data_IF_061340311927
#
_entry.id   IF_061340311927
#
_cell.length_a   1.000
_cell.length_b   1.000
_cell.length_c   1.000
_cell.angle_alpha   90.00
_cell.angle_beta   90.00
_cell.angle_gamma   90.00
#
_symmetry.space_group_name_H-M   'P 1'
#
loop_
_entity.id
_entity.type
_entity.pdbx_description
1 polymer ?
#
# COMPACT_ATOMS: atom_id res chain seq x y z
N UNK A 1 -7.40 -24.67 -63.47
CA UNK A 1 -6.55 -24.42 -62.60
C UNK A 1 -7.19 -24.32 -61.25
N UNK A 2 -7.48 -25.44 -60.39
CA UNK A 2 -7.99 -25.21 -59.01
C UNK A 2 -7.69 -26.43 -58.23
N UNK A 3 -6.37 -26.61 -58.00
CA UNK A 3 -6.53 -27.73 -56.81
C UNK A 3 -4.70 -27.22 -56.32
N UNK A 4 -4.32 -26.95 -55.33
CA UNK A 4 -3.64 -26.65 -54.66
C UNK A 4 -3.81 -25.37 -53.27
N UNK A 5 -3.98 -25.94 -51.89
CA UNK A 5 -3.90 -24.77 -50.70
C UNK A 5 -4.72 -25.22 -49.64
N UNK A 6 -5.72 -26.76 -49.88
CA UNK A 6 -6.11 -26.92 -48.27
C UNK A 6 -5.39 -27.65 -47.34
N UNK A 7 -4.37 -27.93 -47.92
CA UNK A 7 -3.87 -28.64 -46.66
C UNK A 7 -2.38 -28.73 -45.62
N UNK A 8 -2.59 -27.05 -45.94
CA UNK A 8 -1.49 -26.15 -44.78
C UNK A 8 -1.79 -25.51 -43.49
N UNK A 9 -3.44 -24.93 -43.81
CA UNK A 9 -3.90 -24.52 -42.59
C UNK A 9 -4.29 -25.27 -41.49
N UNK A 10 -4.52 -26.60 -41.43
CA UNK A 10 -4.86 -27.71 -40.72
C UNK A 10 -3.72 -28.01 -39.80
N UNK A 11 -2.69 -28.24 -40.21
CA UNK A 11 -1.52 -28.74 -39.58
C UNK A 11 -1.01 -27.80 -38.73
N UNK A 12 -0.86 -26.29 -39.41
CA UNK A 12 -0.69 -25.09 -38.28
C UNK A 12 -1.27 -24.86 -37.55
N UNK A 13 -2.80 -24.91 -37.13
CA UNK A 13 -3.62 -25.08 -36.27
C UNK A 13 -3.66 -25.82 -35.14
N UNK A 14 -3.34 -27.79 -35.34
CA UNK A 14 -2.72 -28.69 -35.01
C UNK A 14 -1.93 -28.62 -33.99
N UNK A 15 -0.58 -27.84 -35.03
CA UNK A 15 0.63 -27.52 -34.27
C UNK A 15 0.46 -26.38 -33.24
N UNK A 16 -0.22 -25.62 -33.54
CA UNK A 16 -0.37 -24.37 -32.59
C UNK A 16 -1.54 -24.76 -31.71
N UNK A 17 -2.45 -25.57 -31.58
CA UNK A 17 -3.06 -26.44 -30.43
C UNK A 17 -2.58 -27.11 -29.74
N UNK A 18 -1.41 -28.34 -30.40
CA UNK A 18 -0.55 -28.75 -29.81
C UNK A 18 0.44 -27.83 -28.76
N UNK A 19 0.93 -27.12 -29.62
CA UNK A 19 1.95 -25.94 -28.90
C UNK A 19 0.90 -25.28 -27.39
N UNK A 20 0.22 -24.98 -27.72
CA UNK A 20 -1.14 -24.59 -26.91
C UNK A 20 -1.69 -25.50 -25.95
N UNK A 21 -2.03 -26.97 -26.20
CA UNK A 21 -2.06 -28.12 -25.25
C UNK A 21 -0.87 -28.16 -24.62
N UNK A 22 0.58 -27.91 -25.26
CA UNK A 22 1.92 -28.41 -24.51
C UNK A 22 1.88 -26.90 -23.43
N UNK A 23 1.53 -25.67 -23.80
CA UNK A 23 1.60 -24.44 -23.22
C UNK A 23 0.51 -24.94 -21.51
N UNK A 24 -0.53 -25.54 -21.97
CA UNK A 24 -2.07 -25.57 -20.57
C UNK A 24 -1.65 -26.97 -20.06
N UNK A 25 -0.41 -27.72 -20.21
CA UNK A 25 0.17 -28.85 -19.73
C UNK A 25 1.73 -28.45 -19.26
N UNK A 26 1.70 -27.78 -18.06
CA UNK A 26 2.83 -27.94 -16.97
C UNK A 26 2.55 -26.90 -16.42
N UNK A 27 2.15 -26.65 -15.24
CA UNK A 27 2.39 -26.16 -13.77
C UNK A 27 1.86 -27.66 -13.16
N UNK A 28 2.27 -28.79 -13.05
CA UNK A 28 2.04 -30.07 -12.19
C UNK A 28 3.41 -29.77 -11.09
N UNK A 29 2.85 -29.51 -9.82
CA UNK A 29 4.07 -29.89 -8.72
C UNK A 29 4.94 -30.62 -9.00
N UNK A 30 6.16 -30.03 -9.14
CA UNK A 30 7.47 -31.13 -10.04
C UNK A 30 8.46 -31.26 -8.69
N UNK A 31 8.19 -32.16 -8.12
CA UNK A 31 9.56 -33.09 -7.35
C UNK A 31 10.71 -33.33 -8.19
N UNK A 32 11.67 -32.91 -8.10
CA UNK A 32 12.92 -32.50 -8.69
C UNK A 32 13.98 -33.42 -8.41
N UNK A 33 14.44 -34.58 -8.93
CA UNK A 33 15.71 -35.07 -9.15
C UNK A 33 16.71 -34.44 -9.03
N UNK A 34 17.79 -34.77 -8.95
CA UNK A 34 19.37 -34.24 -8.73
C UNK A 34 19.89 -33.99 -10.63
N UNK A 35 19.67 -34.45 -11.01
CA UNK A 35 20.04 -34.00 -12.74
C UNK A 35 18.63 -32.92 -13.41
N UNK A 36 17.35 -32.87 -12.60
CA UNK A 36 16.50 -31.90 -13.10
C UNK A 36 16.94 -30.67 -12.30
N UNK A 37 16.93 -30.84 -10.65
CA UNK A 37 17.54 -29.84 -10.29
C UNK A 37 18.76 -28.65 -10.98
N UNK A 38 19.90 -29.95 -11.36
CA UNK A 38 21.10 -29.47 -12.17
C UNK A 38 20.44 -28.41 -13.46
N UNK A 39 19.67 -29.30 -13.72
CA UNK A 39 19.08 -28.72 -15.41
C UNK A 39 18.33 -27.45 -15.27
N UNK A 40 17.93 -27.69 -14.41
CA UNK A 40 16.67 -26.01 -13.96
C UNK A 40 17.51 -25.14 -13.33
N UNK A 41 18.64 -25.04 -12.51
CA UNK A 41 19.52 -24.48 -12.07
C UNK A 41 20.87 -23.80 -12.57
N UNK A 42 20.72 -24.55 -13.83
CA UNK A 42 21.76 -24.16 -15.16
C UNK A 42 20.99 -22.86 -15.87
N UNK A 43 19.93 -23.58 -15.81
CA UNK A 43 19.25 -23.27 -16.86
C UNK A 43 17.88 -21.61 -17.01
N UNK A 44 17.51 -21.24 -15.47
CA UNK A 44 16.37 -20.45 -14.84
C UNK A 44 17.30 -19.44 -14.67
N UNK A 45 16.64 -18.40 -14.89
CA UNK A 45 17.05 -16.74 -13.95
C UNK A 45 16.71 -17.38 -12.53
N UNK A 46 15.43 -17.75 -12.39
CA UNK A 46 14.42 -17.36 -10.79
C UNK A 46 14.13 -19.18 -10.64
N UNK A 47 15.24 -19.63 -9.97
CA UNK A 47 14.45 -21.12 -9.10
C UNK A 47 14.15 -20.80 -8.01
N UNK A 48 12.96 -21.50 -8.05
CA UNK A 48 12.11 -21.38 -6.49
C UNK A 48 12.16 -23.37 -5.84
N UNK A 49 12.61 -23.27 -4.71
CA UNK A 49 12.66 -24.72 -4.10
C UNK A 49 12.22 -24.82 -3.04
N UNK A 50 11.65 -26.07 -2.46
CA UNK A 50 11.25 -26.81 -0.81
C UNK A 50 12.00 -27.61 -0.87
N UNK A 51 13.02 -27.74 0.17
CA UNK A 51 13.62 -29.07 0.84
C UNK A 51 13.13 -29.21 2.15
N UNK A 52 12.42 -30.52 1.80
CA UNK A 52 11.63 -31.38 2.99
C UNK A 52 12.11 -32.38 3.32
N UNK A 53 11.54 -33.38 3.97
CA UNK A 53 11.49 -34.62 4.23
C UNK A 53 10.14 -35.10 4.49
N UNK A 54 10.16 -36.39 3.60
CA UNK A 54 8.50 -37.02 3.78
C UNK A 54 8.61 -38.02 5.11
N UNK A 55 9.62 -38.43 5.90
CA UNK A 55 9.44 -39.36 7.35
C UNK A 55 10.20 -38.60 8.42
N UNK A 56 11.84 -37.70 8.14
CA UNK A 56 12.19 -36.98 9.36
C UNK A 56 11.16 -35.66 9.95
N UNK A 57 10.88 -35.01 9.19
CA UNK A 57 9.86 -34.04 9.30
C UNK A 57 8.50 -33.57 9.70
N UNK A 58 8.49 -33.49 10.69
CA UNK A 58 6.58 -33.26 11.60
C UNK A 58 5.91 -32.04 10.84
N UNK A 59 6.68 -30.98 10.56
CA UNK A 59 5.87 -29.76 9.53
C UNK A 59 6.04 -30.12 8.08
N UNK A 60 6.44 -30.76 7.52
CA UNK A 60 6.56 -31.11 5.99
C UNK A 60 5.82 -31.50 5.56
N UNK A 61 5.00 -32.46 6.42
CA UNK A 61 3.70 -32.72 5.35
C UNK A 61 2.08 -31.59 5.43
N UNK A 62 2.19 -30.95 6.06
CA UNK A 62 1.17 -29.41 5.72
C UNK A 62 2.28 -28.27 4.88
N UNK A 63 3.78 -28.13 5.10
CA UNK A 63 4.24 -27.37 4.60
C UNK A 63 4.20 -27.86 2.95
N UNK A 64 4.24 -29.22 2.48
CA UNK A 64 4.33 -29.52 1.25
C UNK A 64 3.27 -29.32 0.84
N UNK A 65 2.25 -29.70 1.15
CA UNK A 65 0.80 -29.38 1.32
C UNK A 65 0.53 -27.76 0.18
N UNK A 66 0.68 -26.65 1.15
CA UNK A 66 0.56 -25.22 0.46
C UNK A 66 1.80 -24.57 -0.21
N UNK A 67 2.83 -25.58 -0.20
CA UNK A 67 4.14 -25.82 -1.72
C UNK A 67 3.52 -26.16 -2.49
N UNK A 68 2.63 -27.17 -3.11
CA UNK A 68 1.75 -27.39 -3.65
C UNK A 68 0.86 -26.66 -4.56
N UNK A 69 0.07 -26.02 -3.03
CA UNK A 69 -0.97 -25.10 -3.58
C UNK A 69 -0.09 -23.91 -4.47
N UNK A 70 0.43 -23.48 -4.08
CA UNK A 70 1.46 -22.10 -4.42
C UNK A 70 2.16 -22.95 -6.04
N UNK A 71 2.43 -23.88 -5.58
CA UNK A 71 3.40 -24.32 -7.17
C UNK A 71 1.87 -24.24 -8.57
N UNK A 72 0.81 -24.90 -8.30
CA UNK A 72 -0.58 -25.18 -9.23
C UNK A 72 -0.75 -23.69 -9.80
N UNK A 73 -0.28 -22.48 -9.13
CA UNK A 73 -0.77 -21.00 -9.69
C UNK A 73 0.15 -20.57 -10.57
N UNK A 74 1.48 -21.28 -10.45
CA UNK A 74 2.53 -20.15 -11.39
C UNK A 74 2.66 -20.32 -13.09
N UNK A 75 2.00 -21.48 -13.30
CA UNK A 75 1.44 -21.41 -14.99
C UNK A 75 0.25 -20.25 -15.46
N UNK A 76 -0.46 -19.48 -14.41
CA UNK A 76 -1.35 -18.66 -15.22
C UNK A 76 -0.95 -16.81 -14.44
N UNK A 77 0.19 -16.88 -14.40
CA UNK A 77 0.51 -15.28 -13.81
C UNK A 77 1.67 -15.00 -15.00
N UNK A 78 1.55 -13.99 -15.57
CA UNK A 78 3.02 -13.91 -16.81
C UNK A 78 4.33 -13.21 -15.94
N UNK A 79 3.78 -12.88 -14.25
CA UNK A 79 4.82 -11.72 -13.86
C UNK A 79 5.72 -13.17 -13.32
N UNK A 80 5.57 -13.82 -13.16
CA UNK A 80 6.23 -15.28 -12.04
C UNK A 80 6.50 -16.71 -13.78
N UNK A 81 6.56 -15.96 -14.66
CA UNK A 81 6.79 -16.91 -16.15
C UNK A 81 8.26 -17.56 -16.02
N UNK A 82 9.03 -16.29 -15.59
CA UNK A 82 10.64 -16.83 -15.50
C UNK A 82 10.96 -17.07 -14.35
N UNK A 83 10.30 -17.96 -13.49
CA UNK A 83 10.49 -18.79 -11.95
C UNK A 83 10.04 -19.87 -12.41
N UNK A 84 10.83 -20.93 -11.91
CA UNK A 84 10.11 -22.62 -12.55
C UNK A 84 10.48 -22.55 -10.66
N UNK A 85 9.29 -23.61 -10.32
CA UNK A 85 9.47 -23.82 -8.69
C UNK A 85 9.13 -25.38 -9.03
N UNK A 86 9.94 -26.07 -8.14
CA UNK A 86 9.81 -27.18 -7.22
C UNK A 86 10.19 -27.69 -6.44
N UNK A 87 10.40 -28.91 -5.42
CA UNK A 87 10.00 -29.37 -4.66
C UNK A 87 11.44 -30.44 -4.62
N UNK A 88 11.89 -30.89 -3.30
CA UNK A 88 13.20 -31.85 -3.22
C UNK A 88 12.94 -32.29 -1.75
N UNK A 89 12.84 -34.28 -2.02
CA UNK A 89 12.23 -34.71 -0.91
C UNK A 89 13.68 -35.48 -0.23
N UNK A 90 14.47 -34.80 0.93
CA UNK A 90 15.49 -35.08 1.54
C UNK A 90 16.27 -36.35 1.75
N UNK A 91 15.15 -37.21 2.01
CA UNK A 91 15.19 -38.78 1.98
C UNK A 91 15.59 -39.13 1.12
N UNK A 92 15.00 -38.57 -0.54
CA UNK A 92 15.19 -39.67 -1.09
C UNK A 92 16.52 -38.96 -1.55
N UNK A 93 17.12 -37.59 -2.18
CA UNK A 93 17.75 -37.27 -2.83
C UNK A 93 18.90 -36.65 -1.75
N UNK A 94 19.80 -37.15 -0.63
CA UNK A 94 20.39 -37.11 1.14
C UNK A 94 21.64 -35.76 0.52
N UNK A 95 22.19 -36.20 -1.00
CA UNK A 95 23.41 -35.71 -0.98
C UNK A 95 22.81 -34.52 -1.94
N UNK A 96 21.86 -34.26 -2.27
CA UNK A 96 21.91 -32.93 -3.01
C UNK A 96 21.43 -32.02 -2.28
N UNK A 97 20.84 -32.16 -0.84
CA UNK A 97 20.55 -31.65 0.38
C UNK A 97 21.40 -31.26 1.25
N UNK A 98 22.77 -32.11 0.96
CA UNK A 98 23.50 -31.77 1.99
C UNK A 98 24.57 -31.23 1.12
N UNK A 99 24.45 -30.88 -0.33
CA UNK A 99 25.12 -30.23 -1.27
C UNK A 99 24.65 -28.66 -1.29
N UNK A 100 23.33 -28.41 -1.25
CA UNK A 100 22.80 -27.45 -0.87
C UNK A 100 22.62 -26.78 0.44
N UNK A 101 23.63 -26.60 1.24
CA UNK A 101 23.73 -26.96 2.54
C UNK A 101 22.38 -26.32 3.47
N UNK A 102 21.34 -27.71 3.14
CA UNK A 102 20.11 -27.68 3.91
C UNK A 102 19.71 -28.44 5.41
N UNK A 103 20.24 -27.68 6.27
CA UNK A 103 20.49 -27.83 7.63
C UNK A 103 19.22 -27.96 8.71
N UNK A 104 17.95 -27.50 8.21
CA UNK A 104 16.77 -27.49 9.14
C UNK A 104 15.89 -27.91 7.72
N UNK A 105 14.94 -28.72 8.02
CA UNK A 105 13.27 -28.69 7.10
C UNK A 105 12.37 -28.27 8.06
N UNK A 106 11.54 -27.96 7.06
CA UNK A 106 11.18 -27.60 5.74
C UNK A 106 11.96 -26.46 5.18
N UNK A 107 12.86 -26.13 4.63
CA UNK A 107 13.85 -25.04 3.81
C UNK A 107 12.92 -24.63 2.25
N UNK A 108 12.61 -23.20 2.07
CA UNK A 108 12.53 -22.96 0.87
C UNK A 108 13.61 -21.91 0.22
N UNK A 109 14.54 -22.31 -0.28
CA UNK A 109 16.04 -21.39 -0.95
C UNK A 109 15.46 -21.00 -2.48
N UNK A 110 15.75 -19.64 -2.57
CA UNK A 110 15.96 -19.05 -4.06
C UNK A 110 16.63 -18.89 -4.86
N UNK A 111 17.01 -19.22 -5.77
CA UNK A 111 18.27 -19.40 -6.39
C UNK A 111 18.27 -18.02 -7.58
N UNK A 112 19.03 -16.90 -7.88
CA UNK A 112 18.84 -15.89 -8.74
C UNK A 112 20.45 -15.51 -9.38
N UNK A 113 20.05 -16.64 -10.80
CA UNK A 113 21.29 -15.68 -11.63
C UNK A 113 21.10 -14.69 -11.51
N UNK A 114 22.35 -13.40 -11.49
CA UNK A 114 22.68 -12.46 -12.19
C UNK A 114 23.17 -12.41 -13.56
N UNK A 115 23.99 -12.85 -13.92
CA UNK A 115 24.86 -13.23 -15.25
C UNK A 115 25.16 -14.41 -14.87
N UNK A 116 25.69 -14.93 -16.15
CA UNK A 116 25.47 -16.20 -16.42
C UNK A 116 26.74 -16.72 -15.79
N UNK A 117 27.29 -16.42 -15.32
CA UNK A 117 28.13 -16.73 -14.63
C UNK A 117 28.44 -16.88 -12.60
N UNK A 118 27.51 -15.56 -12.10
CA UNK A 118 27.27 -15.22 -11.03
C UNK A 118 26.03 -15.99 -10.28
N UNK A 119 25.81 -16.70 -9.36
CA UNK A 119 24.18 -17.19 -9.13
C UNK A 119 24.29 -16.73 -7.43
N UNK A 120 23.54 -16.16 -7.21
CA UNK A 120 22.91 -15.97 -5.89
C UNK A 120 21.91 -16.74 -5.16
N UNK A 121 22.30 -17.64 -3.62
CA UNK A 121 21.56 -18.64 -2.84
C UNK A 121 20.64 -17.53 -1.93
N UNK A 122 19.39 -17.39 -1.86
CA UNK A 122 18.16 -16.82 -1.03
C UNK A 122 17.31 -17.81 -0.04
N UNK A 123 17.74 -18.05 1.37
CA UNK A 123 17.18 -18.43 2.21
C UNK A 123 15.79 -18.07 2.60
N UNK A 124 14.51 -18.91 2.60
CA UNK A 124 13.52 -18.49 3.26
C UNK A 124 13.18 -18.38 4.69
N UNK A 125 13.32 -17.52 5.16
CA UNK A 125 13.41 -17.12 6.63
C UNK A 125 12.31 -17.10 7.59
N UNK A 126 11.16 -17.28 7.20
CA UNK A 126 9.94 -17.10 7.73
C UNK A 126 9.44 -18.92 8.28
N UNK A 127 8.73 -18.87 8.94
CA UNK A 127 8.13 -20.08 9.81
C UNK A 127 6.96 -20.46 8.84
N UNK A 128 6.68 -19.19 8.34
CA UNK A 128 4.89 -19.30 7.56
C UNK A 128 4.89 -19.57 6.21
N UNK A 129 4.65 -21.14 5.48
CA UNK A 129 4.76 -21.47 3.97
C UNK A 129 3.70 -21.21 3.51
N UNK A 130 2.47 -20.64 4.02
CA UNK A 130 1.33 -20.02 3.47
C UNK A 130 1.70 -19.30 2.62
N UNK A 131 0.53 -19.46 0.93
CA UNK A 131 0.69 -18.57 0.30
C UNK A 131 1.49 -17.26 -0.34
N UNK A 132 0.76 -16.64 0.94
CA UNK A 132 1.24 -14.96 1.11
C UNK A 132 2.81 -14.99 1.56
N UNK A 133 3.67 -15.61 2.08
CA UNK A 133 4.12 -15.30 2.67
C UNK A 133 5.34 -15.91 1.67
N UNK A 134 5.37 -16.81 0.87
CA UNK A 134 5.74 -17.38 -0.17
C UNK A 134 5.63 -16.38 -1.06
N UNK A 135 4.47 -15.76 -1.40
CA UNK A 135 4.64 -14.64 -2.52
C UNK A 135 5.29 -13.29 -2.40
N UNK A 136 5.30 -13.15 -1.40
CA UNK A 136 5.88 -11.85 -0.73
C UNK A 136 6.93 -11.52 -0.90
N UNK A 137 7.71 -13.04 -0.81
CA UNK A 137 9.33 -13.07 -0.57
C UNK A 137 9.82 -13.08 -1.65
N UNK A 138 8.88 -14.07 -2.75
CA UNK A 138 9.34 -14.34 -3.84
C UNK A 138 9.22 -12.91 -4.72
N UNK A 139 8.37 -12.02 -4.97
CA UNK A 139 7.78 -10.60 -5.24
C UNK A 139 9.14 -9.65 -4.91
N UNK A 140 9.73 -10.02 -3.49
CA UNK A 140 10.38 -8.78 -2.78
C UNK A 140 11.68 -8.98 -3.20
N UNK A 141 11.98 -10.32 -3.38
CA UNK A 141 13.35 -11.01 -4.17
C UNK A 141 13.46 -10.46 -5.96
N UNK A 142 12.40 -11.12 -6.37
CA UNK A 142 12.42 -10.80 -8.28
C UNK A 142 12.83 -8.89 -8.62
N UNK A 143 11.90 -8.37 -7.55
CA UNK A 143 12.07 -6.91 -8.02
C UNK A 143 13.32 -6.77 -6.96
N UNK A 144 13.68 -6.46 -6.25
CA UNK A 144 14.76 -6.54 -5.64
C UNK A 144 15.69 -6.48 -6.79
N UNK A 145 16.10 -7.89 -7.42
CA UNK A 145 16.85 -8.04 -8.29
C UNK A 145 16.85 -7.47 -9.68
N UNK A 146 15.60 -7.22 -10.41
CA UNK A 146 15.30 -6.80 -11.12
C UNK A 146 15.55 -5.45 -11.29
N UNK A 147 15.65 -4.65 -10.44
CA UNK A 147 16.05 -3.38 -10.39
C UNK A 147 17.43 -2.98 -10.84
N UNK A 148 18.24 -3.88 -9.60
CA UNK A 148 20.27 -3.73 -9.87
C UNK A 148 20.43 -3.38 -11.11
N UNK A 149 19.67 -4.14 -12.03
CA UNK A 149 20.35 -4.27 -13.74
C UNK A 149 20.10 -3.00 -14.54
N UNK A 150 19.31 -2.21 -13.83
CA UNK A 150 18.69 -0.91 -14.60
C UNK A 150 19.44 -0.08 -14.08
N UNK A 151 19.63 0.15 -12.93
CA UNK A 151 21.06 0.97 -12.72
C UNK A 151 22.18 0.52 -13.37
N UNK A 152 22.75 -0.29 -13.16
CA UNK A 152 24.18 -0.94 -14.19
C UNK A 152 24.29 -0.16 -15.65
N UNK A 153 22.76 -0.16 -15.99
CA UNK A 153 22.53 -0.11 -17.63
C UNK A 153 22.24 1.32 -18.13
N UNK A 154 21.63 1.90 -17.12
CA UNK A 154 21.51 3.28 -16.98
C UNK A 154 22.84 4.31 -16.87
N UNK A 155 24.09 3.81 -16.13
CA UNK A 155 25.56 3.96 -16.10
C UNK A 155 26.55 3.91 -17.44
N UNK A 156 25.84 3.09 -18.51
CA UNK A 156 26.32 2.82 -19.75
C UNK A 156 25.70 3.27 -20.96
N UNK A 157 24.52 3.53 -20.62
CA UNK A 157 23.77 4.80 -21.98
C UNK A 157 23.83 6.01 -21.26
N UNK A 158 24.76 6.45 -20.40
CA UNK A 158 24.50 8.27 -20.19
C UNK A 158 25.99 8.86 -20.69
N UNK A 159 26.67 8.27 -21.88
CA UNK A 159 27.46 8.04 -22.71
C UNK A 159 27.69 7.61 -24.09
N UNK A 160 26.35 8.09 -24.93
CA UNK A 160 26.28 8.16 -25.83
C UNK A 160 25.06 8.66 -27.11
N UNK A 161 25.26 10.23 -27.50
CA UNK A 161 24.24 11.07 -27.61
C UNK A 161 23.02 10.99 -28.39
N UNK A 162 23.01 11.90 -28.49
CA UNK A 162 21.37 12.79 -29.79
C UNK A 162 21.36 12.08 -31.18
N UNK A 163 20.55 11.87 -31.74
CA UNK A 163 19.44 11.98 -33.11
C UNK A 163 18.48 11.25 -33.42
N UNK A 164 17.73 11.46 -33.95
CA UNK A 164 16.62 11.06 -34.31
C UNK A 164 15.77 9.74 -35.32
N UNK A 165 14.54 9.49 -34.88
CA UNK A 165 13.89 8.47 -35.93
C UNK A 165 13.99 7.47 -36.48
N UNK A 166 12.93 7.06 -36.26
CA UNK A 166 11.89 5.81 -37.83
C UNK A 166 12.50 4.52 -37.18
N UNK A 167 11.55 3.37 -37.28
CA UNK A 167 10.84 2.30 -36.75
C UNK A 167 12.16 1.18 -37.11
N UNK A 168 12.14 -0.14 -36.67
CA UNK A 168 12.50 -1.08 -36.62
C UNK A 168 12.70 -2.54 -35.79
N UNK A 169 11.68 -3.56 -35.61
CA UNK A 169 11.55 -4.23 -34.81
C UNK A 169 13.24 -4.78 -34.19
N UNK A 170 13.36 -4.94 -32.79
CA UNK A 170 14.15 -5.69 -31.91
C UNK A 170 13.48 -6.85 -31.34
N UNK A 171 14.06 -8.16 -31.29
CA UNK A 171 13.38 -8.89 -30.75
C UNK A 171 14.39 -9.52 -29.41
N UNK A 172 14.75 -8.45 -28.50
CA UNK A 172 15.11 -8.63 -27.47
C UNK A 172 13.96 -8.34 -26.31
N UNK A 173 13.88 -9.77 -25.72
CA UNK A 173 13.37 -9.79 -24.39
C UNK A 173 13.69 -9.43 -22.83
N UNK A 174 13.66 -8.05 -23.38
CA UNK A 174 13.66 -6.94 -22.08
C UNK A 174 12.06 -7.45 -21.47
N UNK A 175 12.15 -7.18 -20.23
CA UNK A 175 10.88 -7.09 -19.46
C UNK A 175 10.25 -6.03 -19.64
N UNK A 176 9.10 -6.33 -20.22
CA UNK A 176 8.19 -5.59 -20.11
C UNK A 176 7.07 -5.47 -19.32
N UNK A 177 7.63 -4.22 -18.24
CA UNK A 177 6.79 -4.09 -16.65
C UNK A 177 5.18 -3.86 -17.91
N UNK A 178 4.01 -4.68 -17.71
CA UNK A 178 3.31 -4.46 -17.86
C UNK A 178 2.58 -3.06 -17.74
N UNK A 179 2.29 -2.08 -18.76
CA UNK A 179 2.15 -0.79 -17.97
C UNK A 179 0.28 -0.87 -18.40
N UNK A 180 0.76 -1.30 -16.64
CA UNK A 180 -1.55 -0.94 -16.57
C UNK A 180 -1.43 0.62 -16.89
N UNK A 181 -2.83 0.60 -18.11
CA UNK A 181 -3.09 2.03 -18.36
C UNK A 181 -3.96 2.11 -17.68
N UNK A 182 -4.27 3.18 -17.12
CA UNK A 182 -5.40 4.00 -16.06
C UNK A 182 -6.76 3.71 -17.46
N UNK A 183 -8.05 3.90 -17.25
CA UNK A 183 -8.98 4.31 -17.79
C UNK A 183 -9.66 5.59 -17.00
N UNK A 184 -9.20 6.76 -17.79
CA UNK A 184 -9.96 8.04 -17.46
C UNK A 184 -9.49 8.09 -15.93
N UNK A 185 -8.48 8.12 -15.81
CA UNK A 185 -7.61 8.05 -14.67
C UNK A 185 -7.41 7.24 -13.33
N UNK A 186 -8.43 6.05 -13.93
CA UNK A 186 -8.73 5.20 -12.72
C UNK A 186 -8.27 3.68 -13.04
N UNK A 187 -7.31 2.90 -12.33
CA UNK A 187 -6.65 1.71 -12.62
C UNK A 187 -7.65 0.52 -11.98
N UNK A 188 -7.48 -0.24 -12.62
CA UNK A 188 -8.49 -1.66 -12.28
C UNK A 188 -7.28 -2.62 -11.81
N UNK A 189 -7.02 -3.19 -11.27
CA UNK A 189 -6.05 -3.81 -10.38
C UNK A 189 -6.82 -5.23 -10.41
N UNK A 190 -5.82 -6.38 -10.19
CA UNK A 190 -6.10 -7.79 -10.09
C UNK A 190 -5.08 -8.19 -9.30
N UNK A 191 -5.58 -9.73 -8.97
CA UNK A 191 -4.96 -10.67 -7.81
C UNK A 191 -3.30 -10.78 -8.41
N UNK A 192 -3.20 -10.51 -9.78
CA UNK A 192 -1.42 -10.61 -10.54
C UNK A 192 -1.28 -9.02 -10.26
N UNK A 193 -1.64 -8.31 -10.39
CA UNK A 193 -1.00 -7.10 -10.60
C UNK A 193 -0.82 -5.83 -9.49
N UNK A 194 -1.42 -6.23 -8.56
CA UNK A 194 -1.88 -5.36 -7.31
C UNK A 194 -1.08 -5.04 -6.53
N UNK A 195 -0.35 -6.08 -6.03
CA UNK A 195 1.08 -6.48 -5.36
C UNK A 195 2.19 -5.45 -5.82
N UNK A 196 2.30 -5.67 -7.06
CA UNK A 196 3.74 -4.49 -8.02
C UNK A 196 2.94 -3.87 -8.09
N UNK A 197 2.13 -3.05 -8.74
CA UNK A 197 1.16 -1.98 -8.98
C UNK A 197 1.35 -0.96 -7.72
N UNK A 198 0.49 -1.15 -6.27
CA UNK A 198 0.46 -0.94 -5.31
C UNK A 198 1.99 -0.64 -4.68
N UNK A 199 3.10 -1.25 -4.86
CA UNK A 199 4.43 -1.75 -4.00
C UNK A 199 5.12 -0.59 -4.05
N UNK A 200 4.84 0.88 -4.92
CA UNK A 200 5.81 2.14 -5.48
C UNK A 200 5.06 3.36 -5.44
N UNK A 201 5.00 4.28 -4.97
CA UNK A 201 4.12 5.35 -5.25
C UNK A 201 3.23 5.39 -3.88
N UNK A 202 2.22 6.91 -4.06
CA UNK A 202 0.87 7.03 -3.31
C UNK A 202 -0.70 6.39 -4.24
N UNK A 203 -0.63 5.24 -3.61
CA UNK A 203 -2.31 4.70 -4.00
C UNK A 203 -3.17 5.25 -3.07
N UNK A 204 -4.70 5.46 -4.01
CA UNK A 204 -5.88 5.21 -3.20
C UNK A 204 -6.92 4.46 -3.45
N UNK A 205 -7.22 3.25 -3.00
CA UNK A 205 -7.83 2.18 -3.69
C UNK A 205 -9.35 1.60 -3.19
N UNK A 206 -9.71 1.70 -3.73
CA UNK A 206 -11.43 1.44 -3.73
C UNK A 206 -11.32 -0.32 -3.75
N UNK A 207 -11.69 -0.91 -2.90
CA UNK A 207 -12.49 -2.56 -2.56
C UNK A 207 -13.37 -2.67 -2.53
N UNK A 208 -13.48 -3.26 -3.83
CA UNK A 208 -15.61 -3.38 -4.15
C UNK A 208 -15.81 -4.95 -4.19
N UNK A 209 -17.60 -4.96 -4.44
CA UNK A 209 -17.92 -6.08 -4.73
C UNK A 209 -19.08 -5.74 -6.43
N UNK A 210 -19.18 -6.57 -7.23
CA UNK A 210 -20.43 -5.26 -8.08
C UNK A 210 -21.76 -5.86 -7.69
N UNK A 211 -22.21 -6.73 -6.79
CA UNK A 211 -23.11 -6.77 -6.13
C UNK A 211 -23.70 -5.91 -5.08
N UNK A 212 -22.76 -5.35 -4.57
CA UNK A 212 -23.05 -4.27 -3.47
C UNK A 212 -23.52 -3.04 -3.42
N UNK A 213 -24.93 -3.15 -2.94
CA UNK A 213 -25.62 -1.23 -3.47
C UNK A 213 -24.22 -0.26 -3.08
N UNK A 214 -24.15 -0.27 -1.96
CA UNK A 214 -22.64 0.67 -1.26
C UNK A 214 -21.94 1.21 -2.31
N UNK A 215 -21.11 -0.37 -2.93
CA UNK A 215 -20.26 -0.12 -4.06
C UNK A 215 -21.03 0.25 -5.63
N UNK A 216 -21.81 0.36 -5.71
CA UNK A 216 -22.61 0.58 -7.04
C UNK A 216 -22.79 2.06 -6.95
N UNK A 217 -23.19 2.78 -5.75
CA UNK A 217 -23.79 4.09 -5.66
C UNK A 217 -22.39 4.81 -5.11
N UNK A 218 -21.10 4.49 -4.80
CA UNK A 218 -19.60 4.97 -4.75
C UNK A 218 -18.92 5.24 -6.08
N UNK A 219 -19.14 3.96 -7.11
CA UNK A 219 -18.64 3.79 -8.10
C UNK A 219 -18.27 4.61 -8.92
N UNK A 220 -19.41 5.91 -9.73
CA UNK A 220 -19.79 6.97 -10.24
C UNK A 220 -18.99 8.27 -9.80
N UNK A 221 -18.69 8.24 -8.59
CA UNK A 221 -18.22 9.17 -7.81
C UNK A 221 -16.71 9.15 -7.84
N UNK A 222 -16.48 7.81 -7.35
CA UNK A 222 -14.70 7.03 -7.59
C UNK A 222 -14.34 7.42 -8.86
N UNK A 223 -14.94 6.91 -9.91
CA UNK A 223 -14.57 7.68 -11.24
C UNK A 223 -14.36 8.76 -11.82
N UNK A 224 -15.05 9.82 -11.34
CA UNK A 224 -15.22 11.26 -11.36
C UNK A 224 -13.70 11.92 -10.56
N UNK A 225 -13.83 11.28 -8.96
CA UNK A 225 -12.41 11.37 -8.41
C UNK A 225 -11.17 11.02 -9.34
N UNK A 226 -10.72 10.11 -9.93
CA UNK A 226 -10.09 8.82 -10.67
C UNK A 226 -9.51 9.70 -12.10
N UNK A 227 -10.87 10.50 -12.35
CA UNK A 227 -10.43 11.04 -13.64
C UNK A 227 -10.01 13.00 -13.43
N UNK A 228 -10.40 13.39 -12.13
CA UNK A 228 -10.02 14.80 -11.46
C UNK A 228 -8.56 14.57 -11.44
N UNK A 229 -7.79 13.56 -11.16
CA UNK A 229 -6.51 12.85 -10.68
C UNK A 229 -5.80 12.48 -11.58
N UNK A 230 -6.07 12.36 -13.21
CA UNK A 230 -5.55 11.73 -14.28
C UNK A 230 -4.44 11.84 -14.17
N UNK A 231 -3.68 13.50 -14.40
CA UNK A 231 -2.86 13.77 -14.85
C UNK A 231 -1.47 14.14 -13.34
N UNK A 232 -1.91 13.72 -12.09
CA UNK A 232 -1.58 13.58 -10.77
C UNK A 232 -0.43 12.61 -10.60
N UNK A 233 0.75 13.02 -10.71
CA UNK A 233 2.19 12.00 -10.37
C UNK A 233 1.98 12.05 -9.32
N UNK A 234 1.33 12.71 -8.07
CA UNK A 234 1.58 12.03 -6.56
C UNK A 234 0.49 10.88 -6.21
N UNK A 235 -0.16 10.83 -6.59
CA UNK A 235 -1.49 9.58 -6.38
C UNK A 235 -1.65 9.34 -7.43
N UNK A 236 -2.11 7.62 -7.40
CA UNK A 236 -3.09 6.76 -8.11
C UNK A 236 -3.94 6.56 -7.63
N UNK A 237 -5.04 6.49 -8.58
CA UNK A 237 -6.56 5.47 -8.19
C UNK A 237 -6.93 4.31 -8.60
N UNK A 238 -7.20 4.16 -7.65
CA UNK A 238 -7.38 2.25 -8.24
C UNK A 238 -8.55 1.29 -7.55
N UNK A 239 -9.18 0.70 -8.32
CA UNK A 239 -10.01 -0.38 -7.37
C UNK A 239 -10.15 -2.00 -7.93
N UNK A 240 -10.09 -2.91 -7.08
CA UNK A 240 -9.90 -3.95 -7.14
C UNK A 240 -11.26 -4.29 -7.12
N UNK A 241 -11.80 -5.36 -8.20
CA UNK A 241 -13.25 -6.29 -8.04
C UNK A 241 -12.69 -7.88 -6.94
N UNK A 242 -12.75 -7.24 -5.28
CA UNK A 242 -12.96 -8.37 -4.70
C UNK A 242 -14.21 -9.93 -4.77
N UNK A 243 -14.85 -9.85 -5.59
CA UNK A 243 -15.69 -10.89 -6.22
C UNK A 243 -14.47 -11.82 -6.79
N UNK A 244 -13.48 -11.40 -7.99
CA UNK A 244 -13.16 -12.21 -9.33
C UNK A 244 -11.58 -11.72 -8.06
N UNK A 245 -11.03 -11.15 -7.55
CA UNK A 245 -9.55 -10.99 -6.90
C UNK A 245 -9.50 -11.39 -5.58
N UNK A 246 -10.03 -12.79 -4.98
CA UNK A 246 -10.54 -12.96 -3.69
C UNK A 246 -9.27 -12.77 -3.04
N UNK A 247 -7.86 -13.27 -3.62
CA UNK A 247 -6.61 -13.64 -2.83
C UNK A 247 -6.38 -11.72 -2.23
N UNK A 248 -5.94 -10.62 -3.21
CA UNK A 248 -5.63 -9.78 -2.82
C UNK A 248 -6.60 -9.16 -2.11
N UNK A 249 -8.09 -9.46 -2.08
CA UNK A 249 -8.73 -8.85 -1.06
C UNK A 249 -8.73 -9.64 0.59
N UNK A 250 -9.54 -10.94 0.41
CA UNK A 250 -9.22 -11.31 1.73
C UNK A 250 -7.66 -12.04 2.07
N UNK A 251 -6.75 -12.40 1.73
CA UNK A 251 -5.31 -12.84 1.72
C UNK A 251 -4.54 -11.69 2.56
N UNK A 252 -4.19 -10.71 1.34
CA UNK A 252 -3.06 -9.78 1.37
C UNK A 252 -3.39 -8.37 2.20
N UNK A 253 -4.82 -7.89 1.90
CA UNK A 253 -5.44 -7.02 1.87
C UNK A 253 -6.11 -6.95 3.40
N UNK A 254 -7.16 -8.45 3.63
CA UNK A 254 -7.92 -8.76 4.71
C UNK A 254 -9.13 -7.65 4.64
N UNK A 255 -9.58 -7.56 3.84
CA UNK A 255 -10.96 -7.07 3.54
C UNK A 255 -11.79 -7.43 3.73
N UNK A 256 -13.09 -7.09 4.83
CA UNK A 256 -14.02 -7.86 5.48
C UNK A 256 -15.42 -7.10 5.11
N UNK A 257 -15.71 -6.49 4.38
CA UNK A 257 -16.69 -5.16 3.90
C UNK A 257 -16.16 -4.92 2.82
N UNK A 258 -17.70 -4.19 2.29
CA UNK A 258 -17.31 -3.23 0.81
C UNK A 258 -18.26 -2.15 0.73
N UNK A 259 -18.00 -1.14 0.33
CA UNK A 259 -16.61 -0.67 -0.48
C UNK A 259 -15.65 -0.69 0.99
N UNK A 260 -14.43 -1.19 0.60
CA UNK A 260 -13.22 -0.79 2.07
C UNK A 260 -12.36 0.20 0.96
N UNK A 261 -12.15 1.22 1.39
CA UNK A 261 -11.44 2.40 0.94
C UNK A 261 -10.30 2.39 2.10
N UNK A 262 -8.56 2.17 1.22
CA UNK A 262 -7.21 1.92 1.65
C UNK A 262 -6.29 3.53 0.84
N UNK A 263 -5.28 3.61 1.59
CA UNK A 263 -4.35 4.64 1.29
C UNK A 263 -2.82 3.54 1.56
N UNK A 264 -2.67 3.39 0.46
CA UNK A 264 -1.27 2.30 0.20
C UNK A 264 -0.26 3.29 -0.05
N UNK A 265 0.84 3.09 0.84
CA UNK A 265 1.69 4.06 0.20
C UNK A 265 3.16 2.86 0.46
N UNK A 266 4.15 2.86 -0.58
CA UNK A 266 5.09 2.05 -0.80
C UNK A 266 4.80 0.90 -0.50
N UNK A 267 3.78 -0.16 -0.76
CA UNK A 267 3.00 -1.14 -0.35
C UNK A 267 2.60 -1.73 0.93
N UNK A 268 2.92 -0.56 1.74
CA UNK A 268 2.42 -0.41 3.48
C UNK A 268 0.67 0.21 3.09
N UNK A 269 -0.40 -0.24 4.15
CA UNK A 269 -1.35 0.00 4.21
C UNK A 269 -1.33 1.29 5.49
N UNK A 270 -1.21 2.76 4.86
CA UNK A 270 -0.99 3.68 5.73
C UNK A 270 -2.54 4.11 6.45
N UNK A 271 -3.26 4.10 5.77
CA UNK A 271 -4.93 4.42 6.58
C UNK A 271 -5.80 3.57 5.96
N UNK A 272 -6.75 3.68 6.56
CA UNK A 272 -8.33 3.22 5.78
C UNK A 272 -9.03 4.46 5.99
N UNK A 273 -9.88 4.71 5.35
CA UNK A 273 -10.62 5.64 4.95
C UNK A 273 -12.36 5.11 5.82
N UNK A 274 -12.69 6.40 6.33
CA UNK A 274 -13.92 6.01 7.26
C UNK A 274 -14.54 7.00 7.15
N UNK A 275 -14.27 8.14 6.35
CA UNK A 275 -15.50 8.81 6.33
C UNK A 275 -16.96 8.76 5.35
N UNK A 276 -17.40 9.88 4.98
CA UNK A 276 -18.54 10.11 3.98
C UNK A 276 -17.77 9.80 2.28
N UNK A 277 -18.79 9.10 2.07
CA UNK A 277 -18.61 9.15 0.33
C UNK A 277 -19.08 10.15 -0.64
N UNK A 278 -19.52 11.29 -0.05
CA UNK A 278 -19.02 12.43 -1.08
C UNK A 278 -17.63 12.86 -1.30
N UNK A 279 -17.83 13.39 -2.89
CA UNK A 279 -16.40 13.90 -3.25
C UNK A 279 -15.49 14.72 -3.33
N UNK A 280 -16.06 15.79 -2.21
CA UNK A 280 -15.43 16.81 -1.49
C UNK A 280 -14.75 15.75 -0.14
N UNK A 281 -15.45 14.88 0.54
CA UNK A 281 -14.39 15.03 1.47
C UNK A 281 -13.66 13.92 1.37
N UNK A 282 -13.71 13.19 0.44
CA UNK A 282 -12.98 12.37 -0.40
C UNK A 282 -11.74 12.84 -1.06
N UNK A 283 -12.04 13.73 -1.47
CA UNK A 283 -10.79 14.70 -1.90
C UNK A 283 -10.12 15.18 -0.77
N UNK A 284 -10.73 16.15 0.38
CA UNK A 284 -9.88 16.08 0.95
C UNK A 284 -9.15 15.36 2.13
N UNK A 285 -9.88 14.50 2.20
CA UNK A 285 -8.87 12.97 2.75
C UNK A 285 -7.44 12.25 1.74
N UNK A 286 -7.37 12.82 0.44
CA UNK A 286 -6.52 12.81 -0.29
C UNK A 286 -5.27 13.63 -0.10
N UNK A 287 -5.74 14.78 -0.57
CA UNK A 287 -5.16 16.20 -0.10
C UNK A 287 -4.20 16.04 1.34
N UNK A 288 -4.97 15.72 2.15
CA UNK A 288 -4.51 15.42 3.38
C UNK A 288 -3.81 14.34 3.90
N UNK A 289 -3.71 13.25 2.93
CA UNK A 289 -2.77 11.95 2.59
C UNK A 289 -1.45 12.76 1.95
N UNK A 290 -1.49 13.73 0.75
CA UNK A 290 -0.29 13.70 0.16
C UNK A 290 0.22 14.46 0.68
N UNK A 291 -0.25 15.43 1.84
CA UNK A 291 0.31 16.49 2.55
C UNK A 291 1.25 15.80 3.06
N UNK A 292 0.92 14.88 4.04
CA UNK A 292 1.05 14.16 5.45
C UNK A 292 2.86 13.21 4.68
N UNK A 293 2.48 12.94 3.36
CA UNK A 293 3.72 12.14 2.78
C UNK A 293 4.52 13.14 2.07
N UNK A 294 4.29 13.91 2.22
CA UNK A 294 5.24 15.61 2.05
C UNK A 294 6.02 15.85 3.20
N UNK A 295 5.38 16.22 4.34
CA UNK A 295 5.90 16.26 5.03
C UNK A 295 7.06 15.06 5.99
N UNK A 296 6.79 13.95 5.53
CA UNK A 296 7.72 12.56 6.24
C UNK A 296 8.44 12.63 4.95
N UNK A 297 8.52 13.18 3.99
CA UNK A 297 9.50 12.94 3.02
C UNK A 297 10.61 14.84 3.38
N UNK A 298 10.18 15.30 4.04
CA UNK A 298 11.01 16.58 4.16
C UNK A 298 11.96 16.45 5.60
N UNK A 299 10.94 16.10 7.01
CA UNK A 299 11.46 15.58 7.71
C UNK A 299 12.71 14.49 7.92
N UNK A 300 12.60 13.32 7.20
CA UNK A 300 13.14 12.67 7.06
C UNK A 300 14.91 12.49 6.16
N UNK A 301 14.49 14.09 5.39
CA UNK A 301 15.76 15.14 4.80
C UNK A 301 16.29 16.26 5.43
N UNK A 302 15.76 16.40 6.25
CA UNK A 302 16.27 17.38 7.41
C UNK A 302 16.71 16.68 8.48
N UNK A 303 16.29 15.37 8.70
CA UNK A 303 16.50 14.51 9.93
C UNK A 303 18.55 14.70 10.09
N UNK A 304 19.40 14.69 9.02
CA UNK A 304 20.31 14.91 8.40
C UNK A 304 21.00 16.13 9.16
N UNK A 305 20.51 17.02 9.17
CA UNK A 305 20.53 18.37 9.28
C UNK A 305 19.89 19.15 10.83
N UNK A 306 20.82 18.87 11.83
CA UNK A 306 20.15 19.55 13.43
C UNK A 306 19.33 21.05 13.16
N UNK A 307 18.88 21.38 13.99
CA UNK A 307 18.02 22.52 14.10
C UNK A 307 17.26 23.40 13.41
N UNK A 308 16.19 22.63 12.96
CA UNK A 308 15.25 23.23 12.01
C UNK A 308 13.64 22.63 11.69
N UNK A 309 13.67 21.85 12.02
CA UNK A 309 13.05 20.81 11.80
C UNK A 309 11.20 21.17 12.53
N UNK A 310 11.54 21.58 13.98
CA UNK A 310 9.91 21.88 14.93
C UNK A 310 9.80 22.86 14.47
N UNK A 311 10.02 23.76 13.85
CA UNK A 311 9.68 25.53 13.58
C UNK A 311 8.73 25.19 11.90
N UNK A 312 9.28 24.15 11.35
CA UNK A 312 8.69 23.94 9.46
C UNK A 312 7.42 22.92 10.43
N UNK A 313 7.40 21.81 11.22
CA UNK A 313 6.30 20.97 11.04
C UNK A 313 5.13 22.26 11.69
N UNK A 314 5.26 23.06 12.31
CA UNK A 314 4.57 23.92 13.33
C UNK A 314 3.72 25.12 12.10
N UNK A 315 4.54 25.53 10.92
CA UNK A 315 4.63 26.23 9.84
C UNK A 315 3.35 25.67 9.24
N UNK A 316 3.79 24.54 8.73
CA UNK A 316 3.07 23.50 7.84
C UNK A 316 1.76 22.74 8.36
N UNK A 317 2.23 22.24 10.05
CA UNK A 317 0.53 21.74 10.28
C UNK A 317 -0.69 23.15 10.16
N UNK A 318 0.09 24.11 10.53
CA UNK A 318 -1.45 25.62 10.46
C UNK A 318 -1.65 25.66 9.24
N UNK A 319 -0.79 24.92 7.75
CA UNK A 319 -1.55 25.33 6.44
C UNK A 319 -2.56 23.92 6.14
N UNK A 320 -2.46 23.11 6.85
CA UNK A 320 -2.99 21.51 6.18
C UNK A 320 -4.08 21.12 6.93
N UNK A 321 -4.36 21.57 8.22
CA UNK A 321 -5.26 21.30 8.91
C UNK A 321 -6.58 22.50 9.49
N UNK A 322 -7.77 21.86 9.50
CA UNK A 322 -8.41 23.10 9.38
C UNK A 322 -7.99 23.07 11.09
N UNK A 323 -7.65 22.95 11.61
CA UNK A 323 -6.85 23.02 13.24
C UNK A 323 -6.61 24.44 13.01
N UNK A 324 -7.08 26.00 13.64
CA UNK A 324 -6.10 26.89 13.80
C UNK A 324 -5.28 26.75 15.01
N UNK A 325 -4.05 27.31 14.85
CA UNK A 325 -3.02 27.18 16.17
C UNK A 325 -3.85 28.85 16.36
N UNK A 326 -3.23 28.60 17.85
CA UNK A 326 -4.11 30.27 18.75
C UNK A 326 -2.45 30.13 19.65
N UNK A 327 -2.02 31.32 19.36
CA UNK A 327 -1.37 31.93 20.17
C UNK A 327 -1.77 33.43 20.94
N UNK A 328 -0.83 34.07 21.81
CA UNK A 328 -1.23 35.51 22.55
C UNK A 328 -1.76 36.34 21.75
N UNK A 329 -1.24 36.09 20.52
CA UNK A 329 -2.11 37.40 19.42
C UNK A 329 -2.69 37.33 18.87
N UNK A 330 -3.65 36.53 18.23
CA UNK A 330 -4.40 35.93 17.84
C UNK A 330 -5.99 34.80 18.40
N UNK A 331 -5.30 34.78 19.56
CA UNK A 331 -6.36 33.49 20.71
C UNK A 331 -7.57 34.69 20.77
N UNK A 332 -7.43 35.60 21.53
CA UNK A 332 -8.66 36.99 21.42
C UNK A 332 -9.65 37.05 20.49
N UNK A 333 -8.68 37.45 19.54
CA UNK A 333 -9.12 37.49 17.88
C UNK A 333 -10.24 36.31 17.65
N UNK A 334 -9.85 35.08 17.61
CA UNK A 334 -10.18 34.07 17.11
C UNK A 334 -11.29 33.48 18.12
N UNK A 335 -11.57 33.53 19.40
CA UNK A 335 -12.59 33.30 20.30
C UNK A 335 -13.13 34.46 21.16
N UNK A 336 -13.67 35.35 20.64
CA UNK A 336 -14.25 36.45 20.55
C UNK A 336 -15.44 36.90 19.40
N UNK A 337 -15.32 35.93 18.76
CA UNK A 337 -16.87 36.02 17.95
C UNK A 337 -16.89 34.41 16.99
N UNK A 338 -18.35 34.03 17.10
CA UNK A 338 -18.80 32.68 16.89
C UNK A 338 -18.06 31.73 17.67
N UNK A 339 -18.14 30.30 17.50
CA UNK A 339 -17.80 29.31 17.89
C UNK A 339 -16.19 28.81 17.93
N UNK A 340 -15.58 28.95 18.67
CA UNK A 340 -14.25 28.37 18.97
C UNK A 340 -14.09 26.88 19.83
N UNK A 341 -14.07 25.76 19.32
CA UNK A 341 -13.19 24.56 20.21
C UNK A 341 -11.56 24.54 20.52
N UNK A 342 -11.34 24.72 21.33
CA UNK A 342 -9.67 24.84 21.49
C UNK A 342 -9.54 24.10 22.35
N UNK A 343 -7.98 22.99 21.67
CA UNK A 343 -7.29 22.00 22.57
C UNK A 343 -6.06 22.70 22.73
N UNK A 344 -6.25 22.61 24.41
CA UNK A 344 -4.73 23.06 24.87
C UNK A 344 -3.80 22.00 24.99
N UNK A 345 -2.92 21.89 24.43
CA UNK A 345 -1.70 20.41 24.41
C UNK A 345 -0.65 20.53 24.95
N UNK A 346 0.38 19.56 25.13
CA UNK A 346 1.94 19.64 25.16
C UNK A 346 2.45 18.33 24.42
N UNK A 347 3.47 18.88 24.12
CA UNK A 347 4.04 17.53 23.06
C UNK A 347 4.04 16.54 23.97
N UNK A 348 4.67 16.14 25.18
CA UNK A 348 5.32 15.45 26.24
C UNK A 348 4.28 14.31 26.51
N UNK A 349 3.12 15.31 26.29
CA UNK A 349 1.93 14.11 26.99
C UNK A 349 1.75 12.89 26.15
N UNK A 350 1.57 12.03 26.79
CA UNK A 350 1.03 10.68 26.22
C UNK A 350 -0.41 11.02 25.76
N UNK A 351 -1.07 11.82 26.70
CA UNK A 351 -2.45 11.71 25.83
C UNK A 351 -3.14 12.54 25.32
N UNK A 352 -2.59 13.40 25.14
CA UNK A 352 -2.19 14.72 24.07
C UNK A 352 -2.06 14.14 22.63
N UNK A 353 -1.11 13.62 22.65
CA UNK A 353 -0.71 12.34 21.36
C UNK A 353 -1.47 11.72 21.28
N UNK A 354 -2.51 10.84 22.00
CA UNK A 354 -3.36 9.27 21.76
C UNK A 354 -4.23 10.32 20.97
N UNK A 355 -5.11 11.84 21.49
CA UNK A 355 -5.90 12.07 21.47
C UNK A 355 -5.85 12.95 19.91
N UNK A 356 -4.75 12.87 19.58
CA UNK A 356 -4.17 13.93 18.11
C UNK A 356 -5.00 13.71 16.90
N UNK A 357 -5.12 12.35 16.63
CA UNK A 357 -5.86 11.83 15.26
C UNK A 357 -7.42 11.75 15.14
N UNK A 358 -7.54 11.75 16.90
CA UNK A 358 -9.18 12.00 16.69
C UNK A 358 -9.82 13.86 16.76
N UNK A 359 -8.58 14.62 17.66
CA UNK A 359 -9.01 16.01 17.40
C UNK A 359 -8.84 16.39 15.56
N UNK A 360 -7.81 15.72 14.94
CA UNK A 360 -7.75 16.47 13.26
C UNK A 360 -9.03 15.78 12.86
N UNK A 361 -9.44 14.03 13.15
CA UNK A 361 -10.58 13.81 12.60
C UNK A 361 -12.11 14.89 12.55
N UNK A 362 -12.01 15.38 14.39
CA UNK A 362 -13.10 16.45 14.21
C UNK A 362 -12.89 17.45 13.44
N UNK A 363 -11.58 18.23 13.53
CA UNK A 363 -11.77 19.51 12.62
C UNK A 363 -11.69 19.15 10.93
N UNK A 364 -12.17 17.99 10.36
CA UNK A 364 -12.20 17.67 9.10
C UNK A 364 -13.97 17.86 8.97
N UNK A 365 -15.09 17.35 10.13
CA UNK A 365 -16.06 16.94 10.04
C UNK A 365 -17.35 17.87 10.83
N UNK A 366 -16.34 19.08 11.19
CA UNK A 366 -17.04 19.80 11.93
C UNK A 366 -18.46 21.22 11.06
N UNK A 367 -19.22 21.37 11.50
CA UNK A 367 -19.90 22.43 11.19
C UNK A 367 -19.41 23.50 10.57
N UNK A 368 -19.38 24.61 9.64
CA UNK A 368 -18.75 25.57 8.96
C UNK A 368 -18.84 26.67 10.33
N UNK A 369 -19.95 26.84 11.40
CA UNK A 369 -19.99 27.59 12.19
C UNK A 369 -19.19 27.63 12.86
N UNK A 370 -18.10 26.05 13.13
CA UNK A 370 -17.66 26.12 14.62
C UNK A 370 -15.78 25.79 13.66
N UNK A 371 -14.88 26.69 14.74
CA UNK A 371 -13.68 26.78 14.41
C UNK A 371 -13.27 25.67 15.18
N UNK A 372 -12.50 25.15 14.78
CA UNK A 372 -11.56 24.00 15.70
C UNK A 372 -9.75 24.87 15.55
N UNK A 373 -9.84 24.63 16.89
CA UNK A 373 -8.40 25.49 17.23
C UNK A 373 -6.98 24.15 17.82
N UNK A 374 -5.89 24.55 18.20
CA UNK A 374 -5.38 24.14 19.65
C UNK A 374 -4.69 25.20 19.97
N UNK A 375 -3.77 25.23 21.04
CA UNK A 375 -2.58 26.08 21.87
C UNK A 375 -1.63 25.12 22.36
N UNK A 376 -0.54 25.15 22.25
CA UNK A 376 0.63 24.64 22.65
C UNK A 376 1.22 25.27 24.05
N UNK A 377 0.57 24.71 24.67
CA UNK A 377 0.93 25.39 26.46
C UNK A 377 2.60 25.24 26.32
N UNK A 378 3.20 24.32 25.83
CA UNK A 378 5.04 24.32 25.53
C UNK A 378 5.52 25.59 25.04
N UNK A 379 4.98 26.35 24.74
CA UNK A 379 4.99 27.59 23.85
C UNK A 379 4.57 28.73 24.76
N UNK A 380 3.04 28.66 24.50
CA UNK A 380 1.83 29.81 24.97
C UNK A 380 1.79 29.85 26.34
N UNK A 381 3.00 29.49 27.17
CA UNK A 381 2.94 29.13 28.51
C UNK A 381 2.07 30.32 29.48
N UNK A 382 2.39 31.57 29.12
CA UNK A 382 1.63 32.56 29.86
C UNK A 382 0.33 32.60 29.43
N UNK A 383 -0.12 32.06 28.38
CA UNK A 383 -1.70 32.61 27.49
C UNK A 383 -2.30 31.30 28.35
N UNK A 384 -1.75 30.02 28.47
CA UNK A 384 -2.18 28.65 29.38
C UNK A 384 -2.70 29.00 30.64
N UNK A 385 -1.46 29.60 31.44
CA UNK A 385 -1.74 29.75 32.44
C UNK A 385 -2.61 31.44 32.72
N UNK A 386 -3.14 32.21 31.80
CA UNK A 386 -4.42 33.20 31.61
C UNK A 386 -5.34 32.45 31.77
N UNK A 387 -5.49 31.45 31.11
CA UNK A 387 -6.60 30.62 30.84
C UNK A 387 -6.71 29.60 31.95
N UNK A 388 -5.97 29.11 33.17
CA UNK A 388 -6.17 28.84 33.96
C UNK A 388 -6.16 27.30 33.40
N UNK A 389 -5.21 26.83 32.69
CA UNK A 389 -5.23 25.28 32.25
C UNK A 389 -3.98 24.66 33.23
N UNK A 390 -4.48 23.32 34.00
CA UNK A 390 -3.77 23.14 34.97
C UNK A 390 -3.62 21.45 34.62
N UNK A 391 -4.08 20.94 33.81
CA UNK A 391 -4.02 19.84 33.01
C UNK A 391 -4.08 19.67 31.69
N UNK A 392 -3.48 18.30 30.85
CA UNK A 392 -3.19 18.29 29.37
C UNK A 392 -3.52 17.12 29.18
N UNK A 393 -4.22 16.89 28.24
CA UNK A 393 -4.76 17.58 27.63
C UNK A 393 -6.22 18.20 27.70
N UNK A 394 -6.14 19.58 28.17
CA UNK A 394 -8.11 20.47 28.10
C UNK A 394 -8.16 20.82 26.80
N UNK A 395 -9.57 20.46 27.05
CA UNK A 395 -10.75 21.22 26.01
C UNK A 395 -11.69 22.17 26.47
N UNK A 396 -11.56 23.13 25.73
CA UNK A 396 -12.57 24.47 26.08
C UNK A 396 -13.45 24.88 25.15
N UNK A 397 -14.66 25.33 25.36
CA UNK A 397 -15.71 26.02 24.13
C UNK A 397 -15.86 27.38 24.18
N UNK A 398 -15.54 28.03 23.37
CA UNK A 398 -15.93 29.68 23.60
C UNK A 398 -17.01 29.87 22.39
N UNK A 399 -17.61 30.83 23.41
CA UNK A 399 -18.60 31.59 22.06
C UNK A 399 -18.61 33.12 22.45
N UNK A 400 -18.21 34.02 21.05
CA UNK A 400 -18.59 35.18 21.25
C UNK A 400 -17.72 35.91 22.55
N UNK A 401 -16.75 35.32 22.61
CA UNK A 401 -15.45 35.98 23.94
C UNK A 401 -16.01 35.07 25.23
N UNK A 402 -16.78 34.67 25.61
CA UNK A 402 -17.19 33.60 26.71
C UNK A 402 -16.60 32.67 26.64
N UNK A 403 -16.08 31.74 27.55
CA UNK A 403 -15.74 30.91 27.88
C UNK A 403 -16.88 29.71 28.80
N UNK A 404 -16.63 28.82 28.00
CA UNK A 404 -17.82 27.80 28.47
C UNK A 404 -17.32 26.60 29.16
N UNK A 405 -18.22 25.62 29.88
CA UNK A 405 -17.60 24.89 30.92
C UNK A 405 -16.77 23.35 30.73
N UNK A 406 -15.74 23.14 30.82
CA UNK A 406 -14.79 22.31 30.38
C UNK A 406 -15.27 20.94 29.77
N UNK A 407 -15.20 20.51 28.81
CA UNK A 407 -15.15 18.97 28.61
C UNK A 407 -14.69 17.68 29.42
N UNK A 408 -15.77 17.28 29.70
CA UNK A 408 -15.12 16.40 30.97
C UNK A 408 -15.45 14.97 30.74
N UNK A 409 -16.24 14.73 29.31
CA UNK A 409 -16.47 13.32 28.97
C UNK A 409 -14.91 12.82 28.91
N UNK A 410 -15.29 11.46 29.51
CA UNK A 410 -14.67 10.36 29.44
C UNK A 410 -13.75 10.17 28.00
N UNK A 411 -14.75 9.91 26.77
CA UNK A 411 -14.29 9.99 25.60
C UNK A 411 -14.00 10.95 25.04
N UNK A 412 -12.53 10.38 23.93
CA UNK A 412 -11.85 11.59 23.29
C UNK A 412 -11.98 11.56 22.07
N UNK A 413 -12.64 11.04 21.58
CA UNK A 413 -13.31 10.88 19.60
C UNK A 413 -13.70 12.05 18.98
N UNK A 414 -13.82 12.03 17.86
CA UNK A 414 -13.97 12.66 16.97
C UNK A 414 -15.44 13.55 17.20
N UNK A 415 -16.66 11.64 17.42
CA UNK A 415 -18.06 12.46 18.00
C UNK A 415 -18.43 12.57 18.49
N UNK A 416 -17.71 12.29 19.74
CA UNK A 416 -17.70 12.89 21.46
C UNK A 416 -17.82 14.56 20.88
N UNK A 417 -16.64 14.95 20.63
CA UNK A 417 -16.47 16.43 20.70
C UNK A 417 -17.69 17.06 19.88
N UNK A 418 -18.45 16.18 18.81
CA UNK A 418 -19.18 17.52 18.24
C UNK A 418 -20.18 16.63 18.56
N UNK A 419 -20.95 15.97 19.37
CA UNK A 419 -21.95 15.73 20.29
C UNK A 419 -21.77 16.89 21.54
N UNK A 420 -20.90 16.80 22.50
CA UNK A 420 -20.59 17.70 23.15
C UNK A 420 -21.24 19.59 22.33
N UNK A 421 -20.82 19.89 21.30
CA UNK A 421 -20.72 21.18 20.43
C UNK A 421 -22.18 20.94 20.21
N UNK A 422 -23.01 20.36 19.81
CA UNK A 422 -24.67 20.11 18.88
C UNK A 422 -24.83 20.51 20.67
N UNK A 423 -24.65 19.91 22.04
CA UNK A 423 -25.31 20.26 22.95
C UNK A 423 -25.45 21.57 23.32
N UNK A 424 -24.14 22.08 23.82
CA UNK A 424 -23.82 23.39 24.33
C UNK A 424 -24.25 24.43 23.09
N UNK A 425 -24.53 24.29 21.78
CA UNK A 425 -24.67 25.45 21.38
C UNK A 425 -26.07 25.23 20.83
N UNK A 426 -27.37 23.87 21.19
CA UNK A 426 -28.14 24.30 21.42
C UNK A 426 -29.18 24.44 22.52
N UNK A 427 -27.97 24.56 23.61
CA UNK A 427 -28.79 25.10 25.44
C UNK A 427 -28.60 26.44 25.12
N UNK A 428 -27.86 27.11 24.44
CA UNK A 428 -27.81 28.91 24.54
C UNK A 428 -29.07 29.51 24.03
N UNK A 429 -29.74 30.35 25.05
CA UNK A 429 -31.14 30.96 24.64
C UNK A 429 -30.98 31.83 23.05
N UNK A 430 -31.64 31.70 22.13
CA UNK A 430 -31.83 32.34 20.86
C UNK A 430 -32.02 33.91 21.09
N UNK A 431 -31.59 34.07 21.96
CA UNK A 431 -32.02 35.88 22.13
C UNK A 431 -30.38 37.01 22.11
N UNK A 432 -30.27 36.01 22.12
CA UNK A 432 -28.15 37.05 21.85
C UNK A 432 -27.24 36.49 20.56
N UNK A 433 -28.01 36.16 19.58
CA UNK A 433 -27.27 35.97 18.58
C UNK A 433 -28.14 36.95 17.35
#
# INVERSE_FOLDING_TARGET
MYRKNFHLTTCSIIFAIIQFIIIIHRAKSKELSMNEFDDWDKSQKYLFVLFYSSESCKRCAQTLLDWKLFENRFGNVHLFSEVQIGHVDCNVHRDLCSREDIQELPMAKLYVELNKITRIEINYESNEYDRNSLDMFLLKQITRFGFQQQDSQRQQQQQQSDISSDESADETGGFTVMQLKAKNGLYELTDDDSALFLSQGQHFVNFYAPWCSHCQHLKPKWEMIAKSLENNEQVKISQINCQENIYACKMQYKIKEYPTLLWISNGKIVARYKGSHEIDHIKSFINSQLTDFELDKLLKKYSDADSGIEELEIDYRKKTSNVILLNADNFKGTTDSGWTFVHFTVPWSRHCRQMKSEWDKFSINVPNSLKVAKVDCSIQEKLCTLEKIDSYPTLMLYHDGHKLPEYDDKLRTADSFLQYFNIQSNNLPKTEL
#
